data_IF_481970418160
#
_entry.id   IF_481970418160
#
_cell.length_a   1.000
_cell.length_b   1.000
_cell.length_c   1.000
_cell.angle_alpha   90.00
_cell.angle_beta   90.00
_cell.angle_gamma   90.00
#
_symmetry.space_group_name_H-M   'P 1'
#
loop_
_entity.id
_entity.type
_entity.pdbx_description
1 polymer ?
#
# COMPACT_ATOMS: atom_id res chain seq x y z
N UNK A 1 14.53 2.83 -28.73
CA UNK A 1 14.92 2.15 -27.39
C UNK A 1 13.32 2.47 -26.18
N UNK A 2 12.64 1.47 -26.73
CA UNK A 2 11.81 1.12 -25.90
C UNK A 2 11.73 1.61 -24.09
N UNK A 3 11.98 2.30 -23.57
CA UNK A 3 11.88 2.44 -22.20
C UNK A 3 10.99 1.29 -21.48
N UNK A 4 11.69 0.39 -20.67
CA UNK A 4 10.62 -0.78 -20.16
C UNK A 4 10.31 0.60 -18.87
N UNK A 5 8.98 0.89 -18.60
CA UNK A 5 8.38 1.86 -17.25
C UNK A 5 7.86 0.57 -16.50
N UNK A 6 8.25 0.12 -14.83
CA UNK A 6 8.10 -0.66 -14.12
C UNK A 6 6.54 0.27 -13.84
N UNK A 7 5.68 -0.76 -13.67
CA UNK A 7 4.20 -0.38 -12.43
C UNK A 7 4.29 -0.64 -11.53
N UNK A 8 4.35 -0.23 -10.18
CA UNK A 8 3.76 -1.06 -8.88
C UNK A 8 2.54 -1.61 -9.51
N UNK A 9 2.38 -2.57 -8.35
CA UNK A 9 0.89 -3.31 -8.30
C UNK A 9 0.52 -3.84 -6.78
N UNK A 10 -0.81 -3.16 -7.43
CA UNK A 10 -1.34 -3.41 -5.61
C UNK A 10 -1.24 -4.58 -4.94
N UNK A 11 -0.87 -4.50 -3.37
CA UNK A 11 -0.35 -5.78 -2.78
C UNK A 11 -1.81 -6.66 -2.32
N UNK A 12 -2.71 -5.51 -2.34
CA UNK A 12 -3.87 -6.66 -2.03
C UNK A 12 -4.46 -7.32 -3.07
N UNK A 13 -4.98 -6.77 -4.53
CA UNK A 13 -5.78 -6.83 -5.46
C UNK A 13 -5.19 -7.37 -6.58
N UNK A 14 -3.56 -6.86 -6.59
CA UNK A 14 -2.97 -7.49 -7.80
C UNK A 14 -3.37 -6.32 -9.03
N UNK A 15 -3.53 -5.33 -9.08
CA UNK A 15 -4.34 -4.13 -10.18
C UNK A 15 -2.95 -3.16 -10.22
N UNK A 16 -2.67 -2.71 -11.04
CA UNK A 16 -1.19 -1.59 -11.51
C UNK A 16 -2.40 -0.59 -10.53
N UNK A 17 -1.39 0.03 -9.82
CA UNK A 17 -1.24 1.45 -9.16
C UNK A 17 -1.36 2.70 -10.07
N UNK A 18 -2.07 3.28 -10.41
CA UNK A 18 -2.28 4.24 -10.88
C UNK A 18 -2.40 6.06 -10.41
N UNK A 19 -2.41 5.49 -9.21
CA UNK A 19 -2.30 6.60 -8.54
C UNK A 19 -1.45 6.79 -7.02
N UNK A 20 -0.67 7.36 -6.48
CA UNK A 20 0.11 7.17 -5.15
C UNK A 20 -0.55 8.00 -4.62
N UNK A 21 -0.32 7.75 -3.62
CA UNK A 21 -0.80 7.94 -1.88
C UNK A 21 -0.76 7.15 -1.32
N UNK A 22 -1.63 5.86 -1.22
CA UNK A 22 -1.79 5.05 -0.67
C UNK A 22 -0.96 3.70 -0.47
N UNK A 23 0.10 4.03 1.17
CA UNK A 23 0.88 3.12 0.79
C UNK A 23 0.87 2.44 2.53
N UNK A 24 1.55 1.68 3.11
CA UNK A 24 1.88 1.39 4.52
C UNK A 24 3.19 0.60 4.84
N UNK A 25 3.74 1.16 5.62
CA UNK A 25 5.46 0.54 6.07
C UNK A 25 4.60 -0.80 7.02
N UNK A 26 4.77 -1.89 6.51
CA UNK A 26 4.81 -2.82 7.33
C UNK A 26 6.48 -3.52 7.52
N UNK A 27 6.30 -4.70 8.82
CA UNK A 27 7.54 -5.45 8.87
C UNK A 27 8.11 -6.44 8.05
N UNK A 28 7.52 -6.21 6.30
CA UNK A 28 7.67 -7.21 5.49
C UNK A 28 7.78 -5.88 4.05
N UNK A 29 8.35 -4.19 4.82
CA UNK A 29 8.47 -3.20 3.95
C UNK A 29 7.29 -2.21 3.38
N UNK A 30 7.91 -1.56 2.36
CA UNK A 30 6.67 -0.32 2.12
C UNK A 30 5.73 -1.47 0.89
N UNK A 31 4.40 -1.32 1.91
CA UNK A 31 3.80 -2.05 0.91
C UNK A 31 2.69 -0.88 -0.24
N UNK A 32 2.08 -1.04 -1.23
CA UNK A 32 1.49 -0.10 -2.15
C UNK A 32 0.50 -0.31 -2.69
N UNK A 33 -0.81 0.30 -2.57
CA UNK A 33 -2.32 -0.44 -3.10
C UNK A 33 -2.85 1.00 -4.13
N UNK A 34 -3.47 0.65 -4.70
CA UNK A 34 -4.50 0.78 -5.92
C UNK A 34 -5.38 2.45 -5.19
N UNK A 35 -5.62 2.55 -4.39
CA UNK A 35 -6.75 3.28 -3.63
C UNK A 35 -6.99 3.09 -1.77
N UNK A 36 -7.50 3.29 -1.60
CA UNK A 36 -8.01 3.67 -0.03
C UNK A 36 -8.80 2.54 0.23
N UNK A 37 -9.27 1.93 -0.01
CA UNK A 37 -10.41 0.82 -0.01
C UNK A 37 -8.95 -0.25 0.01
N UNK A 38 -8.53 -0.42 -0.66
CA UNK A 38 -7.58 -1.65 -0.13
C UNK A 38 -6.64 -1.40 0.63
N UNK A 39 -5.97 -0.24 0.72
CA UNK A 39 -5.59 0.09 2.35
C UNK A 39 -5.83 -0.59 3.55
N UNK A 40 -7.24 0.23 3.70
CA UNK A 40 -8.19 -0.25 4.75
C UNK A 40 -8.52 -1.93 5.08
N UNK A 41 -8.94 -2.22 4.13
CA UNK A 41 -8.91 -3.89 3.83
C UNK A 41 -7.97 -4.52 4.17
N UNK A 42 -6.80 -4.16 3.87
CA UNK A 42 -5.00 -4.71 4.12
C UNK A 42 -4.93 -4.72 5.51
N UNK A 43 -5.37 -3.34 6.57
CA UNK A 43 -5.12 -2.74 7.92
C UNK A 43 -6.07 -3.62 8.55
N UNK A 44 -7.22 -3.58 8.08
CA UNK A 44 -8.56 -4.70 9.21
C UNK A 44 -7.59 -5.75 9.07
N UNK A 45 -6.66 -6.65 8.07
CA UNK A 45 -6.50 -8.04 7.33
C UNK A 45 -5.29 -8.30 8.55
N UNK A 46 -4.92 -7.37 8.58
CA UNK A 46 -3.39 -7.15 9.10
C UNK A 46 -3.19 -6.57 10.46
N UNK A 47 -3.97 -6.46 11.11
CA UNK A 47 -4.08 -5.07 12.54
C UNK A 47 -2.83 -5.74 13.02
N UNK A 48 -3.17 -7.37 13.67
CA UNK A 48 -1.86 -7.50 14.78
C UNK A 48 -0.65 -7.36 14.44
N UNK A 49 -0.32 -6.93 13.19
CA UNK A 49 1.33 -7.02 12.12
C UNK A 49 1.45 -5.49 11.62
N UNK A 50 0.79 -4.87 11.65
CA UNK A 50 1.29 -3.34 11.42
C UNK A 50 2.02 -2.79 12.50
N UNK A 51 2.96 -2.24 12.04
CA UNK A 51 3.89 -1.15 12.88
C UNK A 51 2.72 0.45 12.32
N UNK A 52 1.87 0.12 13.67
CA UNK A 52 1.31 1.82 14.02
C UNK A 52 2.27 2.92 13.79
N UNK A 53 2.29 3.61 12.25
CA UNK A 53 3.19 5.09 13.11
C UNK A 53 2.48 5.88 14.14
N UNK A 54 2.62 6.18 15.06
CA UNK A 54 1.37 7.18 15.53
C UNK A 54 1.80 8.79 14.70
N UNK A 55 1.17 8.75 14.02
CA UNK A 55 0.97 9.96 13.50
C UNK A 55 -0.74 10.08 14.06
N UNK A 56 -0.78 11.46 15.26
CA UNK A 56 -1.55 12.05 15.73
C UNK A 56 -2.29 12.58 14.43
N UNK A 57 -3.70 11.99 14.41
CA UNK A 57 -4.57 12.63 13.93
C UNK A 57 -5.11 14.04 14.78
N UNK A 58 -4.92 15.17 13.48
CA UNK A 58 -5.34 16.84 14.47
C UNK A 58 -6.98 17.08 15.27
#
# INVERSE_FOLDING_TARGET
MDIIKYQDICTLCGLVVEIDGFSLTTQQGLQKFCCAGCLSIYQLLNDDTIEIPLTTQP
#
